data_IF_408751332951
#
_entry.id   IF_408751332951
#
_cell.length_a   1.000
_cell.length_b   1.000
_cell.length_c   1.000
_cell.angle_alpha   90.00
_cell.angle_beta   90.00
_cell.angle_gamma   90.00
#
_symmetry.space_group_name_H-M   'P 1'
#
loop_
_entity.id
_entity.type
_entity.pdbx_description
1 polymer ?
#
# COMPACT_ATOMS: atom_id res chain seq x y z
N UNK A 1 -12.31 -21.77 11.81
CA UNK A 1 -10.82 -21.05 11.58
C UNK A 1 -9.48 -22.34 11.51
N UNK A 2 -9.03 -22.45 10.57
CA UNK A 2 -7.88 -23.30 10.15
C UNK A 2 -6.89 -23.07 11.62
N UNK A 3 -6.30 -23.87 12.14
CA UNK A 3 -5.43 -23.73 13.26
C UNK A 3 -3.90 -23.32 13.39
N UNK A 4 -3.52 -22.66 11.84
CA UNK A 4 -2.42 -21.86 11.41
C UNK A 4 -2.96 -20.53 12.07
N UNK A 5 -4.27 -20.04 11.29
CA UNK A 5 -4.66 -18.61 11.21
C UNK A 5 -5.15 -18.69 13.10
N UNK A 6 -5.26 -19.20 13.38
CA UNK A 6 -5.32 -19.17 15.16
C UNK A 6 -3.99 -19.25 15.73
N UNK A 7 -2.68 -19.57 15.71
CA UNK A 7 -1.59 -19.36 15.83
C UNK A 7 -1.33 -17.95 15.45
N UNK A 8 -1.68 -17.39 13.95
CA UNK A 8 -1.29 -16.53 13.78
C UNK A 8 -1.77 -15.07 14.42
N UNK A 9 -3.28 -15.43 14.72
CA UNK A 9 -4.00 -14.46 16.05
C UNK A 9 -2.99 -14.47 16.89
N UNK A 10 -3.15 -15.42 17.73
CA UNK A 10 -2.27 -15.43 18.73
C UNK A 10 -0.93 -14.75 18.83
N UNK A 11 -0.28 -14.18 17.82
CA UNK A 11 0.91 -14.12 17.53
C UNK A 11 0.98 -12.22 17.77
N UNK A 12 -0.23 -12.29 16.87
CA UNK A 12 -0.63 -10.42 16.31
C UNK A 12 -0.84 -10.08 17.86
N UNK A 13 -1.62 -10.67 18.79
CA UNK A 13 -2.20 -10.89 20.16
C UNK A 13 -1.00 -10.87 20.98
N UNK A 14 0.13 -10.86 21.01
CA UNK A 14 1.34 -11.05 22.12
C UNK A 14 2.15 -9.52 21.24
N UNK A 15 1.83 -9.16 20.30
CA UNK A 15 2.50 -7.72 19.97
C UNK A 15 1.65 -6.49 19.95
N UNK A 16 0.18 -6.51 20.16
CA UNK A 16 -0.46 -5.63 19.66
C UNK A 16 -1.33 -5.33 21.47
N UNK A 17 -1.29 -4.02 21.60
CA UNK A 17 -1.35 -3.64 23.16
C UNK A 17 -2.71 -4.18 23.48
N UNK A 18 -3.46 -4.29 22.67
CA UNK A 18 -5.00 -4.50 23.06
C UNK A 18 -5.38 -5.63 22.06
N UNK A 19 -6.67 -6.17 21.82
CA UNK A 19 -7.03 -7.18 21.64
C UNK A 19 -7.37 -7.64 20.00
N UNK A 20 -7.29 -8.03 19.27
CA UNK A 20 -7.27 -8.33 17.80
C UNK A 20 -7.88 -9.82 18.01
N UNK A 21 -9.60 -9.35 17.31
CA UNK A 21 -10.70 -10.91 17.45
C UNK A 21 -11.33 -10.69 15.62
N UNK A 22 -12.01 -12.06 15.56
CA UNK A 22 -12.43 -12.30 14.00
C UNK A 22 -13.67 -12.06 14.49
N UNK A 23 -14.42 -12.27 13.11
CA UNK A 23 -16.01 -12.19 12.65
C UNK A 23 -15.70 -12.90 11.54
N UNK A 24 -16.92 -14.14 11.13
CA UNK A 24 -16.98 -14.84 9.79
C UNK A 24 -18.24 -15.04 9.70
N UNK A 25 -18.41 -15.03 8.65
CA UNK A 25 -20.00 -14.42 8.06
C UNK A 25 -20.49 -16.19 7.72
N UNK A 26 -21.84 -16.52 7.63
CA UNK A 26 -22.17 -18.05 7.26
C UNK A 26 -21.99 -18.10 5.91
N UNK A 27 -22.40 -17.21 4.89
CA UNK A 27 -22.43 -16.95 3.54
C UNK A 27 -21.41 -18.20 2.87
N UNK A 28 -21.64 -18.13 1.86
CA UNK A 28 -20.64 -18.62 0.87
C UNK A 28 -20.48 -18.20 -0.95
N UNK A 29 -19.74 -17.35 -1.53
CA UNK A 29 -20.39 -17.18 -3.06
C UNK A 29 -19.56 -17.31 -3.98
N UNK A 30 -18.41 -17.82 -3.05
CA UNK A 30 -17.40 -18.45 -4.16
C UNK A 30 -16.31 -17.76 -5.10
N UNK A 31 -16.52 -16.15 -4.96
CA UNK A 31 -15.61 -15.02 -4.96
C UNK A 31 -15.08 -14.22 -3.93
N UNK A 32 -14.08 -14.56 -4.15
CA UNK A 32 -12.94 -13.96 -3.15
C UNK A 32 -12.69 -12.64 -3.60
N UNK A 33 -12.99 -11.46 -2.67
CA UNK A 33 -12.62 -10.21 -2.88
C UNK A 33 -12.18 -9.58 -1.46
N UNK A 34 -10.88 -9.12 -2.06
CA UNK A 34 -9.76 -8.67 -1.01
C UNK A 34 -10.29 -7.39 0.15
N UNK A 35 -11.23 -7.00 -0.55
CA UNK A 35 -11.85 -5.46 0.29
C UNK A 35 -13.00 -5.86 0.93
N UNK A 36 -13.32 -6.97 0.91
CA UNK A 36 -14.71 -7.61 2.07
C UNK A 36 -14.06 -7.56 2.91
N UNK A 37 -12.97 -7.11 3.32
CA UNK A 37 -12.26 -7.30 4.80
C UNK A 37 -12.41 -6.12 5.33
N UNK A 38 -13.41 -6.16 6.60
CA UNK A 38 -13.38 -4.90 7.32
C UNK A 38 -13.31 -4.82 8.61
N UNK A 39 -12.64 -3.78 8.97
CA UNK A 39 -12.08 -3.79 10.78
C UNK A 39 -12.36 -2.32 11.22
N UNK A 40 -12.86 -2.53 12.58
CA UNK A 40 -13.39 -1.93 13.02
C UNK A 40 -12.64 -1.89 14.50
N UNK A 41 -12.29 -0.27 15.30
CA UNK A 41 -11.59 -0.29 16.86
C UNK A 41 -12.21 0.07 17.37
N UNK A 42 -12.70 -0.77 18.58
CA UNK A 42 -14.11 -0.84 19.36
C UNK A 42 -13.29 -1.24 21.11
N UNK A 43 -13.57 -0.28 21.98
CA UNK A 43 -12.30 0.24 23.45
C UNK A 43 -10.76 -0.43 23.55
N UNK A 44 -10.07 -0.38 22.57
CA UNK A 44 -8.55 -0.90 22.55
C UNK A 44 -8.87 -2.64 21.49
N UNK A 45 -9.68 -2.96 20.89
CA UNK A 45 -10.34 -4.03 20.51
C UNK A 45 -10.14 -3.88 19.00
N UNK A 46 -9.40 -4.54 18.05
CA UNK A 46 -9.88 -4.73 17.12
C UNK A 46 -10.20 -5.78 16.18
N UNK A 47 -11.61 -5.52 15.39
CA UNK A 47 -12.46 -6.83 15.22
C UNK A 47 -12.03 -6.63 13.79
N UNK A 48 -11.78 -7.95 13.14
CA UNK A 48 -11.59 -8.55 11.90
C UNK A 48 -12.81 -8.86 11.38
N UNK A 49 -13.63 -8.40 10.50
CA UNK A 49 -15.05 -9.23 9.83
C UNK A 49 -15.21 -9.27 8.87
N UNK A 50 -15.41 -10.64 8.40
CA UNK A 50 -15.73 -11.10 6.98
C UNK A 50 -17.21 -11.29 6.84
N UNK A 51 -17.78 -10.80 5.80
CA UNK A 51 -19.19 -10.68 5.26
C UNK A 51 -19.24 -11.85 5.07
N UNK A 52 -18.77 -13.27 4.56
CA UNK A 52 -19.02 -14.31 4.14
C UNK A 52 -17.83 -15.06 4.38
N UNK A 53 -18.33 -16.38 4.03
CA UNK A 53 -16.89 -17.54 4.60
C UNK A 53 -16.09 -17.45 3.28
N UNK A 54 -16.26 -17.36 1.81
CA UNK A 54 -15.39 -17.78 0.50
C UNK A 54 -14.00 -17.23 1.38
N UNK A 55 -13.00 -18.17 1.20
CA UNK A 55 -11.69 -18.03 1.51
C UNK A 55 -11.31 -17.57 2.35
N UNK A 56 -11.97 -17.82 3.83
CA UNK A 56 -12.12 -17.03 4.87
C UNK A 56 -10.46 -16.85 5.48
N UNK A 57 -10.01 -18.09 5.47
CA UNK A 57 -8.73 -18.35 6.56
C UNK A 57 -7.31 -17.62 5.54
N UNK A 58 -7.88 -17.51 4.33
CA UNK A 58 -6.67 -16.88 3.58
C UNK A 58 -6.89 -15.24 4.01
N UNK A 59 -8.04 -14.90 3.44
CA UNK A 59 -8.76 -13.41 3.72
C UNK A 59 -8.41 -12.95 5.08
N UNK A 60 -8.37 -13.38 6.21
CA UNK A 60 -7.82 -13.18 7.57
C UNK A 60 -6.46 -13.85 7.87
N UNK A 61 -5.98 -15.08 7.40
CA UNK A 61 -4.42 -14.67 7.42
C UNK A 61 -3.81 -13.55 6.51
N UNK A 62 -3.79 -13.63 5.66
CA UNK A 62 -3.39 -11.97 4.62
C UNK A 62 -3.77 -10.76 5.92
N UNK A 63 -4.80 -10.55 6.46
CA UNK A 63 -5.15 -9.36 7.01
C UNK A 63 -4.27 -9.47 8.14
N UNK A 64 -3.85 -10.37 9.07
CA UNK A 64 -3.69 -10.98 10.49
C UNK A 64 -1.73 -10.51 10.09
N UNK A 65 -1.37 -10.89 8.97
CA UNK A 65 -0.05 -10.86 8.41
C UNK A 65 0.75 -9.73 8.21
N UNK A 66 -0.23 -8.85 7.40
CA UNK A 66 -0.05 -7.40 7.36
C UNK A 66 -0.21 -6.35 8.56
N UNK A 67 -0.77 -7.13 9.37
CA UNK A 67 -1.02 -6.44 10.77
C UNK A 67 0.43 -6.96 11.87
N UNK A 68 0.80 -8.12 11.70
CA UNK A 68 1.88 -8.53 12.54
C UNK A 68 3.36 -7.54 11.45
N UNK A 69 2.83 -7.54 10.35
CA UNK A 69 4.14 -6.97 9.64
C UNK A 69 4.43 -5.00 9.39
N UNK A 70 3.16 -4.55 10.25
CA UNK A 70 3.22 -3.62 10.61
C UNK A 70 3.26 -2.95 12.12
N UNK A 71 2.89 -3.96 12.69
CA UNK A 71 3.67 -3.93 14.26
C UNK A 71 4.90 -3.73 14.26
N UNK A 72 5.74 -4.95 13.80
CA UNK A 72 6.97 -5.22 13.68
C UNK A 72 7.71 -3.78 12.97
N UNK A 73 7.00 -3.26 12.90
CA UNK A 73 7.86 -2.19 11.73
C UNK A 73 8.45 -2.41 10.18
N UNK A 74 8.09 -3.59 9.63
CA UNK A 74 8.43 -4.08 8.72
C UNK A 74 8.30 -3.62 7.50
N UNK A 75 6.80 -3.34 7.32
CA UNK A 75 5.98 -2.39 5.85
C UNK A 75 6.06 -1.23 6.16
N UNK A 76 7.43 -0.11 5.35
CA UNK A 76 6.32 1.49 5.04
C UNK A 76 4.90 1.25 5.27
N UNK A 77 4.11 2.35 6.01
CA UNK A 77 2.88 2.49 6.05
C UNK A 77 2.49 4.04 4.90
N UNK A 78 1.37 3.85 4.05
CA UNK A 78 1.01 5.22 3.41
C UNK A 78 0.16 5.90 4.46
N UNK A 79 0.12 7.39 4.03
CA UNK A 79 -1.19 7.99 4.71
C UNK A 79 -1.09 8.95 3.72
N UNK A 80 -2.31 10.02 4.05
CA UNK A 80 -2.69 11.21 3.18
C UNK A 80 -2.88 12.37 3.65
N UNK A 81 -1.91 13.07 3.40
CA UNK A 81 -1.97 14.41 4.74
C UNK A 81 -1.98 15.46 3.55
N UNK A 82 -2.36 15.75 1.87
CA UNK A 82 -2.97 16.68 1.15
C UNK A 82 -4.29 16.26 0.77
N UNK A 83 -4.89 17.52 -0.43
CA UNK A 83 -5.81 16.99 -0.32
C UNK A 83 -6.46 18.50 -1.41
N UNK A 84 -6.95 17.66 -2.86
CA UNK A 84 -7.60 18.33 -3.91
C UNK A 84 -8.95 19.41 -3.43
N UNK A 85 -9.27 19.26 -1.83
CA UNK A 85 -10.41 19.67 -1.69
C UNK A 85 -11.75 18.81 -2.11
N UNK A 86 -11.24 18.05 -2.69
CA UNK A 86 -12.35 17.21 -3.76
C UNK A 86 -12.38 15.81 -3.43
N UNK A 87 -13.60 15.74 -2.24
CA UNK A 87 -13.72 14.25 -1.93
C UNK A 87 -13.49 12.98 -2.45
N UNK A 88 -14.40 13.14 -4.11
CA UNK A 88 -14.54 12.09 -4.52
C UNK A 88 -12.95 12.33 -5.40
N UNK A 89 -12.40 12.69 -5.98
CA UNK A 89 -10.83 12.43 -6.58
C UNK A 89 -10.01 12.10 -5.31
N UNK A 90 -10.03 12.41 -4.06
CA UNK A 90 -9.30 12.33 -3.13
C UNK A 90 -9.67 10.57 -2.69
N UNK A 91 -10.78 10.68 -2.67
CA UNK A 91 -10.96 8.84 -2.24
C UNK A 91 -11.00 7.99 -3.18
N UNK A 92 -10.93 8.52 -4.67
CA UNK A 92 -10.26 7.62 -5.89
C UNK A 92 -8.81 7.51 -6.22
N UNK A 93 -7.76 8.71 -5.43
CA UNK A 93 -6.46 8.60 -5.42
C UNK A 93 -6.20 7.66 -4.36
N UNK A 94 -6.78 8.13 -3.06
CA UNK A 94 -6.90 7.00 -1.71
C UNK A 94 -6.87 5.29 -2.04
N UNK A 95 -7.84 5.23 -2.96
CA UNK A 95 -8.03 3.77 -3.05
C UNK A 95 -7.02 3.22 -4.06
N UNK A 96 -6.40 3.61 -5.25
CA UNK A 96 -6.00 3.86 -5.88
C UNK A 96 -4.17 3.63 -5.52
N UNK A 97 -3.68 4.15 -4.11
CA UNK A 97 -2.24 4.04 -3.81
C UNK A 97 -2.26 3.44 -2.79
N UNK A 98 -3.21 3.34 -2.46
CA UNK A 98 -3.83 1.80 -0.72
C UNK A 98 -3.66 0.73 -1.89
N UNK A 99 -3.62 0.21 -3.36
CA UNK A 99 -3.86 -0.95 -4.19
C UNK A 99 -2.83 -1.06 -4.31
N UNK A 100 -1.87 0.31 -4.97
CA UNK A 100 -0.09 0.29 -5.23
C UNK A 100 0.49 -0.42 -4.25
N UNK A 101 0.27 -0.22 -2.78
CA UNK A 101 1.12 0.13 -1.68
C UNK A 101 0.43 -1.49 -1.62
N UNK A 102 -0.17 -2.18 -1.13
CA UNK A 102 -1.00 -3.45 -1.46
C UNK A 102 -0.08 -4.83 -1.78
N UNK A 103 -0.13 -4.43 -3.07
CA UNK A 103 0.86 -5.29 -4.53
C UNK A 103 1.71 -5.64 -3.46
N UNK A 104 2.62 -4.81 -2.86
CA UNK A 104 4.32 -4.91 -2.61
C UNK A 104 3.85 -5.22 -1.38
N UNK A 105 3.23 -5.20 -0.10
CA UNK A 105 3.12 -6.27 0.54
C UNK A 105 2.52 -7.49 0.08
N UNK A 106 1.74 -7.60 -0.37
CA UNK A 106 1.37 -9.00 -0.79
C UNK A 106 2.28 -9.95 -1.57
N UNK A 107 3.32 -9.55 -2.10
CA UNK A 107 4.70 -10.26 -2.34
C UNK A 107 5.50 -10.43 -1.35
N UNK A 108 5.01 -10.50 0.11
CA UNK A 108 5.44 -11.12 1.35
C UNK A 108 4.24 -11.64 2.03
N UNK A 109 3.17 -11.74 1.86
CA UNK A 109 2.16 -12.37 2.73
C UNK A 109 1.71 -13.49 1.87
N UNK A 110 1.23 -13.27 0.40
CA UNK A 110 0.85 -15.03 -0.41
C UNK A 110 1.73 -15.70 -0.52
N UNK A 111 3.38 -15.41 -0.37
CA UNK A 111 3.93 -16.92 -0.11
C UNK A 111 4.31 -16.92 1.14
N UNK A 112 3.79 -16.73 2.19
CA UNK A 112 3.46 -17.04 3.67
C UNK A 112 2.14 -17.58 3.56
N UNK A 113 1.14 -17.25 3.08
CA UNK A 113 0.59 -18.15 3.37
C UNK A 113 0.24 -19.42 2.34
N UNK A 114 0.49 -19.32 1.32
CA UNK A 114 1.05 -20.46 0.41
C UNK A 114 2.04 -21.36 0.80
N UNK A 115 2.71 -20.74 1.60
CA UNK A 115 4.14 -21.93 2.35
C UNK A 115 3.38 -22.74 3.10
N UNK A 116 2.04 -22.01 4.19
CA UNK A 116 1.63 -22.61 4.98
C UNK A 116 0.51 -23.36 5.11
N UNK A 117 0.03 -24.02 3.51
CA UNK A 117 -0.87 -24.74 2.23
C UNK A 117 -2.23 -23.47 2.87
N UNK A 118 -2.26 -22.54 2.80
CA UNK A 118 -3.58 -21.88 3.11
C UNK A 118 -3.79 -21.11 2.07
N UNK A 119 -3.20 -21.33 0.43
CA UNK A 119 -3.58 -21.10 -0.79
C UNK A 119 -3.75 -22.67 -1.10
N UNK A 120 -5.17 -22.97 -1.48
CA UNK A 120 -5.38 -24.24 -1.96
C UNK A 120 -6.18 -24.11 -3.82
N UNK A 121 -6.06 -24.79 -3.82
CA UNK A 121 -6.68 -25.13 -5.51
C UNK A 121 -8.54 -24.12 -5.10
N UNK A 122 -9.18 -24.70 -4.68
CA UNK A 122 -10.35 -23.63 -4.03
C UNK A 122 -10.50 -22.13 -4.34
N UNK A 123 -9.01 -21.95 -3.29
CA UNK A 123 -8.71 -20.48 -2.96
C UNK A 123 -8.09 -19.86 -4.33
N UNK A 124 -7.48 -20.76 -5.46
CA UNK A 124 -7.06 -20.24 -6.42
C UNK A 124 -8.50 -19.65 -7.33
N UNK A 125 -9.05 -21.27 -7.67
CA UNK A 125 -10.80 -20.78 -8.41
C UNK A 125 -11.41 -19.67 -7.59
N UNK A 126 -11.52 -19.32 -6.54
CA UNK A 126 -12.45 -18.41 -5.68
C UNK A 126 -11.62 -17.03 -6.22
N UNK A 127 -10.33 -17.03 -6.23
CA UNK A 127 -9.86 -15.39 -6.39
C UNK A 127 -9.89 -15.26 -7.54
N UNK A 128 -9.87 -16.36 -8.72
CA UNK A 128 -10.01 -15.74 -10.20
C UNK A 128 -11.60 -15.24 -10.82
N UNK A 129 -12.49 -16.38 -9.65
CA UNK A 129 -13.83 -16.17 -10.18
C UNK A 129 -14.19 -14.58 -9.15
N UNK A 130 -13.53 -14.03 -8.22
CA UNK A 130 -13.61 -12.51 -7.74
C UNK A 130 -13.07 -11.55 -9.19
N UNK A 131 -11.69 -11.90 -9.24
CA UNK A 131 -10.92 -11.17 -10.69
C UNK A 131 -12.26 -11.16 -11.96
N UNK A 132 -12.64 -11.86 -12.20
CA UNK A 132 -13.90 -12.12 -12.89
C UNK A 132 -14.72 -11.00 -13.03
N UNK A 133 -15.32 -10.69 -12.03
CA UNK A 133 -16.74 -10.31 -11.48
C UNK A 133 -16.09 -8.92 -11.06
N UNK A 134 -14.82 -8.51 -10.78
CA UNK A 134 -14.41 -7.36 -10.47
C UNK A 134 -14.24 -6.30 -11.82
N UNK A 135 -13.60 -7.36 -12.89
CA UNK A 135 -13.31 -6.72 -14.12
C UNK A 135 -13.35 -7.56 -15.56
N UNK A 136 -14.71 -6.13 -16.08
CA UNK A 136 -15.07 -6.47 -17.66
C UNK A 136 -13.78 -6.91 -18.35
N UNK A 137 -13.94 -8.13 -19.46
CA UNK A 137 -12.63 -8.11 -20.25
C UNK A 137 -12.47 -6.94 -21.02
N UNK A 138 -11.19 -6.99 -21.48
CA UNK A 138 -10.62 -5.71 -22.12
C UNK A 138 -10.88 -5.60 -23.64
N UNK A 139 -11.36 -4.49 -23.71
CA UNK A 139 -11.58 -4.09 -25.35
C UNK A 139 -10.59 -3.56 -26.26
N UNK A 140 -10.68 -3.67 -27.57
CA UNK A 140 -10.11 -3.00 -28.73
C UNK A 140 -8.99 -1.68 -28.29
N UNK A 141 -10.45 -0.67 -27.69
CA UNK A 141 -10.70 0.47 -27.22
C UNK A 141 -10.14 0.55 -25.74
N UNK A 142 -9.34 1.80 -25.17
CA UNK A 142 -9.22 1.87 -24.00
C UNK A 142 -10.50 2.65 -23.38
N UNK A 143 -11.17 2.39 -21.94
CA UNK A 143 -11.88 2.44 -21.49
C UNK A 143 -11.70 3.21 -19.51
N UNK A 144 -12.22 4.04 -18.98
CA UNK A 144 -11.94 3.92 -17.84
C UNK A 144 -11.68 2.74 -16.84
N UNK A 145 -12.01 1.61 -16.81
CA UNK A 145 -11.20 0.68 -16.24
C UNK A 145 -10.05 0.01 -16.39
N UNK A 146 -9.27 0.78 -17.61
CA UNK A 146 -7.61 0.17 -17.71
C UNK A 146 -7.12 0.75 -16.66
N UNK A 147 -7.42 1.51 -16.00
CA UNK A 147 -6.31 1.34 -14.86
C UNK A 147 -6.90 0.53 -13.82
N UNK A 148 -8.17 0.22 -13.61
CA UNK A 148 -8.49 -0.44 -12.50
C UNK A 148 -8.35 -2.31 -13.07
N UNK A 149 -8.06 -2.03 -14.26
CA UNK A 149 -7.60 -3.50 -14.83
C UNK A 149 -6.31 -3.88 -14.75
N UNK A 150 -5.24 -2.58 -14.10
CA UNK A 150 -3.67 -2.67 -14.41
C UNK A 150 -3.50 -3.10 -12.54
N UNK A 151 -4.07 -2.30 -11.62
CA UNK A 151 -4.27 -2.30 -10.14
C UNK A 151 -4.62 -3.77 -9.99
N UNK A 152 -5.48 -4.05 -10.72
CA UNK A 152 -5.96 -5.72 -10.01
C UNK A 152 -5.29 -6.43 -10.91
N UNK A 153 -4.53 -6.58 -11.89
CA UNK A 153 -3.66 -7.84 -12.72
C UNK A 153 -2.44 -7.55 -11.87
N UNK A 154 -1.86 -6.86 -11.36
CA UNK A 154 -0.41 -6.40 -10.59
C UNK A 154 -0.99 -7.29 -9.14
N UNK A 155 -1.77 -7.13 -8.43
CA UNK A 155 -2.07 -7.81 -7.67
C UNK A 155 -2.62 -9.50 -7.81
N UNK A 156 -2.83 -10.20 -8.72
CA UNK A 156 -3.18 -11.54 -9.30
C UNK A 156 -1.96 -12.21 -9.86
N UNK A 157 -1.17 -11.15 -10.53
CA UNK A 157 0.14 -11.84 -10.34
C UNK A 157 1.00 -11.80 -9.69
N UNK A 158 1.01 -11.02 -8.77
CA UNK A 158 1.89 -11.69 -7.66
C UNK A 158 1.01 -12.77 -6.81
N UNK A 159 -0.03 -12.99 -6.78
CA UNK A 159 -0.77 -13.76 -6.15
C UNK A 159 -0.38 -15.30 -7.00
N UNK A 160 -0.59 -15.42 -8.29
CA UNK A 160 -0.33 -16.52 -9.46
C UNK A 160 1.07 -16.58 -9.24
N UNK A 161 1.46 -15.98 -8.86
CA UNK A 161 3.76 -16.50 -9.13
C UNK A 161 3.59 -17.14 -7.71
N UNK A 162 3.17 -16.98 -6.87
CA UNK A 162 3.05 -18.09 -5.34
C UNK A 162 2.74 -19.97 -5.69
N UNK A 163 2.00 -19.63 -7.29
CA UNK A 163 1.47 -20.67 -7.41
C UNK A 163 2.39 -21.97 -7.78
N UNK A 164 2.67 -23.17 -7.07
CA UNK A 164 3.33 -23.90 -8.15
C UNK A 164 3.26 -24.32 -9.35
N UNK A 165 2.11 -24.12 -9.92
CA UNK A 165 1.59 -24.47 -11.33
C UNK A 165 0.95 -23.23 -11.35
N UNK A 166 1.28 -21.83 -12.53
CA UNK A 166 0.56 -21.00 -13.06
C UNK A 166 -0.20 -20.67 -14.54
N UNK A 167 0.42 -21.53 -14.72
CA UNK A 167 0.39 -21.47 -16.24
C UNK A 167 -1.19 -21.27 -17.08
N UNK A 168 -1.96 -21.92 -16.25
CA UNK A 168 -3.56 -21.88 -16.55
C UNK A 168 -4.13 -20.37 -15.98
N UNK A 169 -3.60 -19.79 -14.94
CA UNK A 169 -3.94 -18.95 -14.31
C UNK A 169 -3.36 -18.00 -14.79
N UNK A 170 -2.30 -17.64 -15.17
CA UNK A 170 -1.78 -16.82 -16.59
C UNK A 170 -2.32 -16.86 -17.37
N UNK A 171 -2.76 -17.79 -18.51
CA UNK A 171 -3.14 -17.73 -19.69
C UNK A 171 -4.42 -16.84 -19.32
N UNK A 172 -5.46 -17.44 -18.52
CA UNK A 172 -6.82 -16.78 -18.50
C UNK A 172 -6.52 -14.82 -18.32
N UNK A 173 -5.83 -14.63 -17.18
CA UNK A 173 -5.55 -13.32 -17.44
C UNK A 173 -5.17 -12.88 -18.65
N UNK A 174 -4.27 -13.29 -19.43
CA UNK A 174 -3.69 -12.72 -20.64
C UNK A 174 -4.68 -12.74 -21.50
N UNK A 175 -5.92 -13.93 -21.67
CA UNK A 175 -6.57 -13.97 -22.49
C UNK A 175 -7.82 -12.72 -22.52
N UNK A 176 -8.33 -12.33 -21.50
CA UNK A 176 -9.07 -11.90 -20.95
C UNK A 176 -8.71 -10.47 -20.86
N UNK A 177 -7.36 -10.08 -20.43
CA UNK A 177 -6.82 -8.72 -20.26
C UNK A 177 -5.39 -8.44 -20.82
N UNK A 178 -5.06 -8.93 -22.00
CA UNK A 178 -3.98 -8.75 -22.48
C UNK A 178 -3.10 -7.47 -22.82
N UNK A 179 -3.61 -6.46 -22.74
CA UNK A 179 -2.98 -5.18 -22.40
C UNK A 179 -2.17 -4.80 -20.89
N UNK A 180 -3.60 -4.73 -20.09
CA UNK A 180 -3.33 -4.88 -18.67
C UNK A 180 -2.23 -6.11 -18.35
N UNK A 181 -2.49 -6.86 -18.62
CA UNK A 181 -1.98 -7.96 -18.40
C UNK A 181 -0.48 -7.95 -18.41
N UNK A 182 -0.09 -7.44 -19.50
CA UNK A 182 1.34 -7.04 -20.24
C UNK A 182 1.86 -5.88 -19.40
N UNK A 183 1.28 -5.21 -19.20
CA UNK A 183 1.57 -3.37 -18.11
C UNK A 183 2.18 -4.06 -16.87
N UNK A 184 1.10 -4.94 -16.27
CA UNK A 184 0.86 -5.46 -14.81
C UNK A 184 2.15 -6.24 -14.59
N UNK A 185 2.81 -7.10 -15.63
CA UNK A 185 3.45 -7.66 -15.46
C UNK A 185 4.89 -7.25 -15.44
N UNK A 186 5.06 -5.89 -16.45
CA UNK A 186 6.25 -5.26 -16.51
C UNK A 186 6.76 -4.45 -15.27
N UNK A 187 5.76 -4.25 -14.60
CA UNK A 187 5.50 -3.77 -12.88
C UNK A 187 5.83 -4.66 -11.90
N UNK A 188 5.41 -5.30 -11.93
CA UNK A 188 5.45 -6.75 -10.57
C UNK A 188 6.69 -7.91 -11.31
N UNK A 189 6.93 -8.00 -12.32
CA UNK A 189 8.33 -9.46 -12.25
C UNK A 189 9.73 -8.95 -11.78
N UNK A 190 10.02 -7.77 -11.51
CA UNK A 190 11.26 -7.32 -11.19
C UNK A 190 11.14 -7.73 -9.61
N UNK A 191 10.08 -7.70 -8.69
CA UNK A 191 9.28 -8.07 -7.37
C UNK A 191 9.79 -9.83 -7.09
N UNK A 192 9.85 -10.55 -8.19
CA UNK A 192 10.19 -12.16 -7.97
C UNK A 192 11.49 -12.17 -7.89
N UNK A 193 12.72 -11.32 -7.47
CA UNK A 193 13.89 -11.63 -6.83
C UNK A 193 14.56 -11.01 -6.20
N UNK A 194 13.13 -9.79 -5.61
CA UNK A 194 13.96 -9.03 -4.30
C UNK A 194 13.44 -10.29 -2.70
N UNK A 195 14.19 -9.93 -2.08
CA UNK A 195 14.35 -9.90 -0.22
C UNK A 195 13.31 -9.21 -0.04
N UNK A 196 12.44 -8.84 0.38
CA UNK A 196 11.59 -8.01 1.25
C UNK A 196 11.81 -8.27 2.88
N UNK A 197 13.10 -8.45 3.48
CA UNK A 197 12.93 -9.20 4.93
C UNK A 197 13.55 -7.60 5.29
N UNK A 198 13.88 -6.62 4.61
CA UNK A 198 14.84 -5.57 4.72
C UNK A 198 13.46 -4.15 4.45
N UNK A 199 13.04 -3.42 5.52
CA UNK A 199 12.29 -2.36 5.13
C UNK A 199 12.44 -1.26 4.47
N UNK A 200 13.79 -1.36 4.11
CA UNK A 200 14.31 -0.55 2.97
C UNK A 200 14.32 -0.89 1.88
N UNK A 201 14.20 -2.02 0.93
CA UNK A 201 14.08 -2.62 0.21
C UNK A 201 12.19 -2.78 -0.41
N UNK A 202 11.49 -2.73 0.98
CA UNK A 202 9.98 -2.53 0.77
C UNK A 202 9.66 -1.00 0.08
N UNK A 203 10.53 -0.61 0.51
CA UNK A 203 9.92 1.21 0.70
C UNK A 203 10.42 1.00 -0.41
N UNK A 204 11.60 1.17 -0.88
CA UNK A 204 12.27 0.99 -2.84
C UNK A 204 11.54 0.32 -3.88
N UNK A 205 10.38 -0.65 -3.35
CA UNK A 205 9.72 -1.50 -4.39
C UNK A 205 8.37 -0.42 -4.45
N UNK A 206 7.97 -0.03 -3.24
CA UNK A 206 6.66 0.98 -3.36
C UNK A 206 6.76 1.91 -3.94
N UNK A 207 7.92 2.83 -4.03
CA UNK A 207 8.18 3.85 -4.56
C UNK A 207 8.48 3.59 -5.98
N UNK A 208 8.60 2.17 -6.27
CA UNK A 208 8.92 1.81 -7.73
C UNK A 208 7.57 1.35 -8.62
N UNK A 209 6.69 0.85 -7.52
CA UNK A 209 5.56 0.76 -8.25
C UNK A 209 4.22 1.83 -8.27
N UNK A 210 4.54 3.37 -7.88
CA UNK A 210 4.42 4.73 -8.15
C UNK A 210 4.73 5.23 -9.12
N UNK A 211 5.97 4.80 -9.59
CA UNK A 211 6.37 5.34 -10.42
C UNK A 211 6.30 4.51 -11.84
N UNK A 212 6.49 3.36 -11.60
CA UNK A 212 6.01 2.82 -13.01
C UNK A 212 4.62 2.41 -13.26
N UNK A 213 3.43 2.66 -12.30
CA UNK A 213 1.75 2.99 -12.47
C UNK A 213 1.88 4.26 -13.37
N UNK A 214 2.46 5.93 -12.48
CA UNK A 214 2.45 6.68 -13.48
C UNK A 214 2.84 6.91 -14.41
N UNK A 215 4.21 5.89 -15.02
CA UNK A 215 4.54 5.73 -16.90
C UNK A 215 3.66 5.26 -17.45
N UNK A 216 3.10 3.47 -17.28
CA UNK A 216 2.00 3.03 -17.76
C UNK A 216 1.12 4.11 -18.06
N UNK A 217 0.41 4.84 -17.14
CA UNK A 217 -1.31 6.02 -17.59
C UNK A 217 0.03 6.83 -18.28
N UNK A 218 0.66 7.10 -18.45
CA UNK A 218 1.59 8.36 -19.19
C UNK A 218 1.23 7.86 -20.61
N UNK A 219 1.92 6.55 -20.56
CA UNK A 219 2.29 6.23 -22.03
C UNK A 219 0.66 5.41 -22.42
N UNK A 220 -0.46 5.48 -21.76
CA UNK A 220 -1.49 5.53 -22.30
C UNK A 220 -2.64 6.68 -22.26
N UNK A 221 -1.59 7.74 -22.30
CA UNK A 221 -2.30 9.19 -22.32
C UNK A 221 -4.12 9.15 -21.32
N UNK A 222 -3.37 8.37 -19.75
CA UNK A 222 -4.37 8.94 -19.25
C UNK A 222 -4.15 9.98 -17.81
N UNK A 223 -4.27 10.36 -16.90
CA UNK A 223 -3.72 11.18 -16.07
C UNK A 223 -3.05 10.63 -14.97
N UNK A 224 -2.05 10.61 -14.48
CA UNK A 224 -1.14 10.42 -13.95
C UNK A 224 -1.92 10.38 -11.97
N UNK A 225 -1.71 9.64 -11.24
CA UNK A 225 -1.72 9.31 -10.22
C UNK A 225 -0.82 10.56 -9.34
N UNK A 226 0.36 11.13 -9.69
CA UNK A 226 1.41 11.47 -8.85
C UNK A 226 1.34 11.19 -7.26
N UNK A 227 1.58 10.18 -7.19
CA UNK A 227 2.18 9.51 -5.86
C UNK A 227 3.02 9.37 -5.44
N UNK A 228 4.17 10.39 -5.71
CA UNK A 228 5.01 10.56 -5.40
C UNK A 228 4.74 11.81 -4.55
N UNK A 229 4.31 12.85 -4.59
CA UNK A 229 3.63 13.97 -3.98
C UNK A 229 2.67 13.71 -2.98
N UNK A 230 1.11 12.98 -3.50
CA UNK A 230 -0.19 13.27 -3.35
C UNK A 230 0.05 11.96 -1.61
N UNK A 231 1.24 10.70 -2.33
CA UNK A 231 1.02 9.91 -0.53
C UNK A 231 2.38 10.10 -0.17
N UNK A 232 1.96 10.41 1.28
CA UNK A 232 3.30 10.45 2.26
C UNK A 232 3.38 8.98 2.64
N UNK A 233 5.01 8.51 2.33
CA UNK A 233 5.36 7.13 2.73
C UNK A 233 6.15 7.32 3.66
N UNK A 234 5.92 6.14 4.74
CA UNK A 234 6.64 6.38 6.36
C UNK A 234 8.03 6.07 5.53
N UNK A 235 9.03 6.86 6.38
CA UNK A 235 10.29 6.99 5.95
C UNK A 235 10.91 5.47 6.72
N UNK A 236 12.26 5.54 6.55
CA UNK A 236 13.14 3.88 6.54
C UNK A 236 14.28 4.66 6.85
N UNK A 237 14.82 5.21 7.84
CA UNK A 237 16.60 5.96 8.50
C UNK A 237 17.12 5.09 9.22
N UNK A 238 18.18 5.54 8.86
CA UNK A 238 19.57 5.41 10.24
C UNK A 238 19.11 6.17 11.12
N UNK A 239 20.17 5.29 12.07
CA UNK A 239 20.62 6.94 12.93
C UNK A 239 21.15 8.08 12.91
N UNK A 240 21.99 7.90 12.01
CA UNK A 240 23.05 8.88 11.60
C UNK A 240 22.03 9.71 10.62
N UNK A 241 21.06 9.49 9.87
CA UNK A 241 20.25 9.84 8.91
C UNK A 241 18.93 11.06 10.28
N UNK A 242 18.90 10.38 10.56
CA UNK A 242 17.86 10.89 12.42
C UNK A 242 18.15 12.11 12.81
N UNK A 243 19.82 12.01 12.80
CA UNK A 243 21.00 12.66 13.67
C UNK A 243 21.23 14.13 12.70
N UNK A 244 20.97 13.72 11.29
CA UNK A 244 21.20 15.19 10.19
C UNK A 244 20.19 15.70 10.33
N UNK A 245 20.78 17.68 9.66
CA UNK A 245 20.15 18.51 9.22
C UNK A 245 18.49 18.23 8.27
N UNK A 246 17.30 18.41 8.68
CA UNK A 246 16.50 18.29 7.22
C UNK A 246 16.81 18.63 6.01
N UNK A 247 17.85 19.05 6.08
CA UNK A 247 18.28 19.92 4.66
C UNK A 247 19.02 19.15 3.55
N UNK A 248 19.72 17.82 4.52
CA UNK A 248 20.91 16.78 4.23
C UNK A 248 19.97 15.90 4.06
N UNK A 249 18.70 15.10 4.08
CA UNK A 249 18.12 14.30 4.24
C UNK A 249 16.90 14.38 3.00
N UNK A 250 16.29 15.78 3.42
CA UNK A 250 15.01 16.00 2.81
C UNK A 250 14.85 17.37 2.05
N UNK A 251 14.50 17.21 0.76
CA UNK A 251 14.05 18.68 0.02
C UNK A 251 12.89 19.38 0.33
N UNK A 252 12.00 19.98 0.76
CA UNK A 252 11.04 20.91 0.88
C UNK A 252 10.22 21.49 -0.27
N UNK A 253 9.27 20.95 -0.35
CA UNK A 253 8.93 21.62 -1.94
C UNK A 253 7.43 21.63 -2.27
N UNK A 254 6.95 22.86 -2.87
CA UNK A 254 5.58 23.24 -2.98
C UNK A 254 4.47 22.52 -3.32
N UNK A 255 3.58 22.07 -3.24
CA UNK A 255 2.46 21.52 -3.79
C UNK A 255 1.31 22.14 -4.39
N UNK A 256 0.92 22.01 -5.16
CA UNK A 256 -0.44 22.40 -5.41
C UNK A 256 -1.42 22.19 -4.41
N UNK A 257 -1.74 21.20 -3.82
CA UNK A 257 -2.77 20.57 -3.07
C UNK A 257 -2.20 21.24 -1.63
N UNK A 258 -3.76 20.92 -0.81
CA UNK A 258 -3.71 21.72 0.37
C UNK A 258 -3.14 20.71 1.69
N UNK A 259 -3.30 21.52 2.64
CA UNK A 259 -2.97 20.53 3.87
C UNK A 259 -4.15 19.74 4.14
N UNK A 260 -4.42 18.43 4.40
CA UNK A 260 -5.35 17.59 4.53
C UNK A 260 -6.07 18.54 5.76
N UNK A 261 -5.78 18.47 7.05
CA UNK A 261 -6.10 18.77 8.07
C UNK A 261 -6.66 20.33 8.17
N UNK A 262 -5.40 21.11 7.51
CA UNK A 262 -5.67 22.67 7.92
C UNK A 262 -6.53 22.89 7.06
N UNK A 263 -6.14 22.66 5.81
CA UNK A 263 -7.04 23.27 4.18
C UNK A 263 -5.84 24.58 4.12
N UNK A 264 -5.02 24.52 3.93
CA UNK A 264 -3.89 25.31 3.99
C UNK A 264 -3.11 25.11 2.87
N UNK A 265 -1.93 25.99 2.28
CA UNK A 265 -1.03 25.71 1.56
C UNK A 265 -0.08 25.01 2.35
N UNK A 266 0.14 23.56 1.38
CA UNK A 266 0.89 22.66 2.16
C UNK A 266 2.08 22.42 1.63
N UNK A 267 3.24 22.09 1.64
CA UNK A 267 4.72 22.02 1.36
C UNK A 267 4.96 20.08 1.96
N UNK A 268 5.92 19.19 0.90
CA UNK A 268 5.74 18.33 0.88
C UNK A 268 7.45 17.82 1.09
N UNK A 269 7.99 17.01 1.96
CA UNK A 269 9.56 17.13 2.51
C UNK A 269 9.87 15.73 1.14
N UNK A 270 10.25 15.92 -0.05
CA UNK A 270 10.42 14.43 -0.46
C UNK A 270 12.12 14.21 -0.11
N UNK A 271 12.35 13.01 0.04
CA UNK A 271 13.49 11.92 0.21
C UNK A 271 14.14 12.64 -0.72
N UNK A 272 15.28 12.70 -0.30
CA UNK A 272 16.39 13.19 -1.32
C UNK A 272 16.89 11.91 -1.75
N UNK A 273 16.81 10.67 -1.40
CA UNK A 273 17.50 9.25 -1.92
C UNK A 273 16.43 8.48 -3.30
N UNK A 274 15.11 9.31 -2.68
CA UNK A 274 14.02 8.48 -3.60
C UNK A 274 12.88 9.27 -4.07
N UNK A 275 13.07 11.02 -3.92
CA UNK A 275 11.97 12.01 -4.75
C UNK A 275 10.80 11.54 -3.39
N UNK A 276 9.99 10.26 -2.80
CA UNK A 276 9.05 10.15 -2.56
C UNK A 276 8.50 11.13 -0.92
N UNK A 277 7.88 11.81 -1.52
CA UNK A 277 6.81 12.45 -0.09
C UNK A 277 6.72 11.84 1.42
N UNK A 278 7.41 12.06 2.19
CA UNK A 278 7.89 11.67 3.82
C UNK A 278 7.15 12.08 4.72
N UNK A 279 6.38 13.54 4.49
CA UNK A 279 6.12 14.09 5.43
C UNK A 279 5.25 15.53 4.87
N UNK A 280 4.12 16.29 5.42
CA UNK A 280 3.74 17.72 5.00
C UNK A 280 3.91 18.70 6.16
N UNK A 281 4.17 19.49 5.60
CA UNK A 281 3.86 20.93 6.63
C UNK A 281 3.34 21.83 6.08
N UNK A 282 2.63 22.46 7.04
CA UNK A 282 2.14 23.95 6.83
C UNK A 282 2.72 25.15 7.07
N UNK A 283 3.12 26.00 6.37
CA UNK A 283 4.01 27.15 6.96
C UNK A 283 2.77 28.04 7.71
N UNK A 284 3.64 29.02 8.59
CA UNK A 284 2.94 30.22 8.68
C UNK A 284 1.80 30.79 8.24
N UNK A 285 0.83 31.04 8.28
CA UNK A 285 0.36 32.15 7.45
C UNK A 285 0.62 33.32 7.21
N UNK A 286 1.43 34.36 8.00
CA UNK A 286 1.84 35.20 7.95
C UNK A 286 3.45 35.14 6.77
N UNK A 287 3.04 35.01 5.36
CA UNK A 287 4.34 35.60 4.79
C UNK A 287 5.46 36.20 5.16
N UNK A 288 5.53 37.07 6.06
CA UNK A 288 7.11 37.59 6.60
C UNK A 288 7.56 36.48 7.54
N UNK A 289 6.78 36.09 8.65
CA UNK A 289 7.20 34.92 9.01
C UNK A 289 8.08 33.30 8.18
N UNK A 290 7.68 33.75 6.84
CA UNK A 290 8.01 32.23 6.13
C UNK A 290 9.45 31.92 6.30
N UNK A 291 9.91 32.66 5.69
CA UNK A 291 11.69 32.74 5.77
C UNK A 291 12.51 32.30 7.11
N UNK A 292 11.80 32.88 7.96
CA UNK A 292 12.54 32.56 9.79
C UNK A 292 12.17 30.67 9.17
N UNK A 293 10.88 30.74 9.46
CA UNK A 293 10.62 29.10 9.95
C UNK A 293 11.15 28.36 8.86
N UNK A 294 11.11 28.58 7.30
CA UNK A 294 11.72 27.69 6.74
C UNK A 294 13.43 27.26 7.43
N UNK A 295 14.30 28.60 7.44
CA UNK A 295 15.28 28.27 7.76
C UNK A 295 15.38 27.26 9.15
N UNK A 296 14.64 27.97 10.25
CA UNK A 296 14.44 26.87 11.26
C UNK A 296 14.10 25.35 10.66
N UNK A 297 13.37 25.15 9.82
CA UNK A 297 12.92 23.62 9.15
C UNK A 297 14.38 22.99 8.98
N UNK A 298 15.05 23.70 7.79
CA UNK A 298 16.12 23.16 7.07
C UNK A 298 17.35 22.63 7.87
N UNK A 299 17.13 23.54 9.30
CA UNK A 299 18.18 23.37 10.05
C UNK A 299 17.79 22.42 11.70
N UNK A 300 16.97 22.33 11.72
CA UNK A 300 16.27 21.19 12.60
C UNK A 300 16.88 19.79 12.34
N UNK A 301 17.38 18.95 13.54
CA UNK A 301 17.67 17.42 13.56
C UNK A 301 16.22 16.89 12.27
N UNK A 302 16.09 15.71 12.31
CA UNK A 302 15.28 15.03 10.94
C UNK A 302 14.80 14.50 12.54
N UNK A 303 15.20 13.98 13.43
CA UNK A 303 14.39 13.09 14.99
C UNK A 303 13.14 14.16 15.35
N UNK A 304 13.90 15.33 15.44
CA UNK A 304 12.61 16.17 15.95
C UNK A 304 11.72 16.35 15.31
N UNK A 305 12.16 17.12 14.10
CA UNK A 305 10.77 16.98 13.33
C UNK A 305 10.22 16.11 12.92
N UNK A 306 10.15 14.92 12.87
CA UNK A 306 9.10 13.90 13.50
C UNK A 306 8.74 13.55 14.29
N UNK A 307 9.07 13.65 15.20
CA UNK A 307 8.57 13.84 16.88
C UNK A 307 7.73 15.28 16.76
N UNK A 308 8.04 16.43 16.11
CA UNK A 308 7.26 17.97 15.96
C UNK A 308 6.06 17.17 15.53
N UNK A 309 6.21 16.67 14.68
CA UNK A 309 4.78 16.35 13.42
C UNK A 309 4.45 14.68 14.17
N UNK A 310 4.54 14.10 14.86
CA UNK A 310 3.91 13.17 15.64
C UNK A 310 4.02 11.89 14.63
N UNK A 311 5.17 11.57 13.37
CA UNK A 311 5.30 11.15 12.65
C UNK A 311 6.48 9.70 12.98
N UNK A 312 5.45 8.43 12.23
CA UNK A 312 6.58 7.37 12.47
C UNK A 312 7.58 6.96 11.82
N UNK A 313 8.29 6.45 11.76
CA UNK A 313 8.99 6.17 10.49
C UNK A 313 10.27 4.34 11.63
N UNK A 314 10.70 3.94 10.40
CA UNK A 314 11.03 2.95 10.86
C UNK A 314 12.80 3.04 11.02
N UNK A 315 13.68 2.67 12.07
CA UNK A 315 14.56 3.06 12.34
C UNK A 315 15.23 1.98 11.71
N UNK A 316 16.34 1.81 10.90
CA UNK A 316 17.39 0.65 10.04
C UNK A 316 18.50 0.27 10.99
N UNK A 317 18.87 -0.44 11.59
CA UNK A 317 19.80 -1.62 12.21
C UNK A 317 20.90 -1.54 11.13
#
# INVERSE_FOLDING_TARGET
MNPKIQTLLDQVNQVYPGQVITRVGQEHDGRLHLDRVSQSTLAGRILIELADSTAADFLLGNELLKMLLTLNGAIPQIFFAVTFDNEQLDNQLIQIATRMHRVVVHTITYPELNQHGIITVETVSEYLAGVHEELSPETEQQDPETLWRLLVLMDALVFGHTLNDNQAFFDDLKANYPRAFAAAQAIVRPFWSVDFKQPRQTRKQMVRVFDAVDKALYNWQLPTVNAREYVTLTSVLSKRQLSLPVRQVFDIFHTEMLDFQTKETAYVGLNKGDQQNSFVITPPQNEADRPAFFQQLYALPVQDLFKQLALPYIERG
#
